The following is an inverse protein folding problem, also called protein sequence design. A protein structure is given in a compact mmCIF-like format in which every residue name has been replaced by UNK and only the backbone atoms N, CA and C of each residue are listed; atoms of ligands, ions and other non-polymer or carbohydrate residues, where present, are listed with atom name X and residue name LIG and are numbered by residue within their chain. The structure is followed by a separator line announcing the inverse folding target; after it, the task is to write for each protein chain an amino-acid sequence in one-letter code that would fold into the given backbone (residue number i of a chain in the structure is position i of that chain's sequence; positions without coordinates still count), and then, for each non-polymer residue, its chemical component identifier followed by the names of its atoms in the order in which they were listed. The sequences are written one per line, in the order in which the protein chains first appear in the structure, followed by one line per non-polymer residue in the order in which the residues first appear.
data_IF_869688280965
#
_entry.id   IF_869688280965
#
_cell.length_a   1.000
_cell.length_b   1.000
_cell.length_c   1.000
_cell.angle_alpha   90.00
_cell.angle_beta   90.00
_cell.angle_gamma   90.00
#
_symmetry.space_group_name_H-M   'P 1'
#
loop_
_entity.id
_entity.type
_entity.pdbx_description
1 polymer ?
#
# COMPACT_ATOMS: atom_id res chain seq x y z
N UNK A 1 -16.00 -26.30 9.17
CA UNK A 1 -17.30 -27.01 9.75
C UNK A 1 -16.75 -28.20 10.93
N UNK A 2 -18.10 -28.22 11.81
CA UNK A 2 -17.77 -29.04 13.00
C UNK A 2 -17.85 -30.87 12.35
N UNK A 3 -16.71 -31.47 13.09
CA UNK A 3 -16.62 -32.84 12.84
C UNK A 3 -16.97 -33.06 14.50
N UNK A 4 -17.91 -33.50 15.05
CA UNK A 4 -17.95 -33.96 16.26
C UNK A 4 -17.80 -32.69 16.74
N UNK A 5 -17.39 -33.13 17.82
CA UNK A 5 -17.69 -32.02 19.75
C UNK A 5 -16.47 -30.67 19.30
N UNK A 6 -15.58 -31.03 17.94
CA UNK A 6 -14.46 -30.20 17.80
C UNK A 6 -14.86 -29.54 16.79
N UNK A 7 -14.21 -28.40 16.71
CA UNK A 7 -13.95 -27.26 16.25
C UNK A 7 -13.00 -27.87 15.31
N UNK A 8 -13.17 -28.13 14.02
CA UNK A 8 -12.35 -28.22 12.90
C UNK A 8 -12.16 -27.06 12.04
N UNK A 9 -11.20 -26.11 12.18
CA UNK A 9 -10.99 -24.77 11.27
C UNK A 9 -10.06 -25.38 10.23
N UNK A 10 -11.18 -24.99 9.31
CA UNK A 10 -10.61 -25.32 7.40
C UNK A 10 -10.02 -24.12 6.84
N UNK A 11 -9.70 -23.30 7.62
CA UNK A 11 -8.80 -21.81 6.69
C UNK A 11 -7.56 -21.88 7.27
N UNK A 12 -6.81 -21.36 6.37
CA UNK A 12 -5.71 -20.98 6.51
C UNK A 12 -5.20 -20.17 8.11
N UNK A 13 -5.53 -19.93 8.91
CA UNK A 13 -5.31 -19.27 9.77
C UNK A 13 -5.24 -20.60 10.97
N UNK A 14 -3.87 -21.07 10.95
CA UNK A 14 -3.13 -21.80 12.47
C UNK A 14 -3.08 -21.05 13.77
N UNK A 15 -3.74 -21.17 14.75
CA UNK A 15 -4.32 -20.72 15.88
C UNK A 15 -2.96 -20.90 16.89
N UNK A 16 -1.87 -21.67 16.23
CA UNK A 16 -0.44 -21.74 17.24
C UNK A 16 0.48 -20.67 16.71
N UNK A 17 0.26 -20.24 15.94
CA UNK A 17 0.83 -19.30 14.65
C UNK A 17 0.11 -17.76 15.03
N UNK A 18 -1.02 -17.74 14.93
CA UNK A 18 -1.88 -16.77 15.05
C UNK A 18 -1.55 -15.90 16.30
N UNK A 19 -0.88 -14.71 16.27
CA UNK A 19 -0.12 -13.86 17.68
C UNK A 19 1.55 -14.27 17.76
N UNK A 20 2.07 -15.13 16.94
CA UNK A 20 3.69 -14.90 17.27
C UNK A 20 3.96 -14.04 16.58
N UNK A 21 4.19 -12.73 16.69
CA UNK A 21 5.27 -11.56 15.59
C UNK A 21 5.93 -12.52 14.87
N UNK A 22 5.96 -12.63 13.38
CA UNK A 22 6.77 -13.15 12.85
C UNK A 22 8.00 -13.28 12.46
N UNK A 23 8.55 -12.26 13.77
CA UNK A 23 9.82 -11.79 13.23
C UNK A 23 10.22 -11.31 11.92
N UNK A 24 11.19 -10.53 12.05
CA UNK A 24 11.85 -9.33 11.03
C UNK A 24 11.95 -10.42 9.95
N UNK A 25 12.15 -11.66 9.68
CA UNK A 25 12.29 -12.36 8.61
C UNK A 25 10.94 -12.55 7.53
N UNK A 26 9.83 -12.58 8.44
CA UNK A 26 8.51 -12.66 7.96
C UNK A 26 7.53 -11.41 7.67
N UNK A 27 7.89 -10.32 8.34
CA UNK A 27 8.37 -9.12 7.95
C UNK A 27 8.53 -8.34 6.60
N UNK A 28 9.76 -9.32 6.21
CA UNK A 28 10.48 -8.99 4.89
C UNK A 28 10.25 -10.13 4.22
N UNK A 29 10.20 -11.33 3.89
CA UNK A 29 9.07 -11.80 3.02
C UNK A 29 7.63 -11.27 2.53
N UNK A 30 7.24 -10.56 3.60
CA UNK A 30 6.36 -9.76 3.08
C UNK A 30 6.05 -8.54 2.16
N UNK A 31 6.96 -7.91 2.38
CA UNK A 31 7.84 -6.53 2.03
C UNK A 31 7.74 -7.00 0.67
N UNK A 32 8.95 -7.82 0.45
CA UNK A 32 9.35 -8.68 -0.53
C UNK A 32 8.59 -8.98 -1.74
N UNK A 33 7.58 -9.79 -1.19
CA UNK A 33 6.32 -10.22 -1.91
C UNK A 33 5.37 -9.07 -2.61
N UNK A 34 4.89 -8.28 -1.35
CA UNK A 34 4.27 -6.73 -1.87
C UNK A 34 5.34 -6.30 -3.07
N UNK A 35 6.04 -5.47 -2.81
CA UNK A 35 7.20 -5.49 -4.23
C UNK A 35 6.99 -6.00 -5.33
N UNK A 36 7.63 -7.81 -5.11
CA UNK A 36 6.93 -8.23 -6.62
C UNK A 36 5.31 -8.24 -7.10
N UNK A 37 4.45 -7.89 -6.08
CA UNK A 37 3.27 -7.77 -6.68
C UNK A 37 2.52 -6.69 -7.27
N UNK A 38 3.37 -5.57 -6.62
CA UNK A 38 3.34 -4.31 -7.22
C UNK A 38 4.29 -4.10 -9.06
N UNK A 39 5.19 -4.61 -8.64
CA UNK A 39 5.52 -4.79 -10.03
C UNK A 39 4.56 -5.32 -11.15
N UNK A 40 4.44 -6.57 -10.56
CA UNK A 40 3.04 -7.12 -11.61
C UNK A 40 2.17 -6.34 -11.82
N UNK A 41 1.63 -5.55 -10.86
CA UNK A 41 0.27 -4.51 -11.31
C UNK A 41 0.85 -3.76 -12.15
N UNK A 42 2.05 -2.73 -12.25
CA UNK A 42 2.25 -1.96 -13.03
C UNK A 42 2.75 -2.59 -14.13
N UNK A 43 3.29 -3.97 -14.44
CA UNK A 43 3.57 -4.35 -16.16
C UNK A 43 2.40 -4.42 -17.03
N UNK A 44 1.27 -4.92 -15.73
CA UNK A 44 -0.31 -5.24 -16.76
C UNK A 44 -0.87 -3.85 -17.03
N UNK A 45 -0.84 -2.83 -16.06
CA UNK A 45 -1.13 -1.68 -16.30
C UNK A 45 -0.62 -1.07 -17.68
N UNK A 46 0.89 -1.19 -17.50
CA UNK A 46 1.29 -0.99 -19.01
C UNK A 46 1.18 -1.50 -20.38
N UNK A 47 0.81 -2.65 -20.12
CA UNK A 47 0.56 -3.67 -21.31
C UNK A 47 -0.94 -3.45 -21.58
N UNK A 48 -1.66 -2.66 -21.00
CA UNK A 48 -2.99 -2.26 -21.16
C UNK A 48 -3.15 -0.74 -21.20
N UNK A 49 -2.27 0.06 -21.19
CA UNK A 49 -2.06 1.52 -21.44
C UNK A 49 -2.76 2.19 -20.53
N UNK A 50 -2.84 1.34 -19.49
CA UNK A 50 -3.44 2.13 -18.01
C UNK A 50 -2.89 2.63 -17.34
N UNK A 51 -2.61 3.79 -16.42
CA UNK A 51 -1.38 4.37 -15.66
C UNK A 51 -1.63 3.78 -14.77
N UNK A 52 -0.46 3.61 -14.34
CA UNK A 52 -0.10 3.45 -12.87
C UNK A 52 0.86 3.99 -11.77
N UNK A 53 0.02 4.18 -10.70
CA UNK A 53 0.30 5.49 -9.45
C UNK A 53 0.60 4.93 -8.43
N UNK A 54 1.37 4.81 -7.37
CA UNK A 54 1.26 4.34 -6.09
C UNK A 54 1.76 5.48 -5.02
N UNK A 55 0.46 5.70 -3.93
CA UNK A 55 0.69 6.73 -3.01
C UNK A 55 0.76 6.28 -1.75
N UNK A 56 2.31 6.53 -1.16
CA UNK A 56 2.32 6.01 0.17
C UNK A 56 1.72 7.29 1.09
N UNK A 57 1.13 6.89 2.22
CA UNK A 57 0.43 7.02 3.03
C UNK A 57 1.45 7.12 4.49
N UNK A 58 0.88 7.98 5.90
CA UNK A 58 1.64 7.98 6.63
C UNK A 58 1.38 6.75 7.62
N UNK A 59 2.67 6.02 7.46
CA UNK A 59 1.84 4.73 8.55
C UNK A 59 3.74 4.91 9.15
N UNK A 60 3.47 4.42 10.53
CA UNK A 60 5.10 4.21 11.35
C UNK A 60 5.78 2.84 10.92
N UNK A 61 5.49 2.15 9.70
CA UNK A 61 6.30 1.11 9.35
C UNK A 61 6.74 1.27 7.97
N UNK A 62 6.46 2.62 7.15
CA UNK A 62 7.11 2.67 6.04
C UNK A 62 8.41 3.92 6.52
N UNK A 63 9.16 3.29 6.81
CA UNK A 63 10.75 3.54 6.85
C UNK A 63 11.20 4.19 5.14
N UNK A 64 12.47 4.67 5.09
CA UNK A 64 12.70 5.46 4.16
C UNK A 64 13.25 4.12 3.09
N UNK A 65 13.52 3.16 3.41
CA UNK A 65 14.19 2.29 3.10
C UNK A 65 13.06 1.44 2.35
N UNK A 66 12.28 0.97 3.03
CA UNK A 66 11.25 0.47 2.19
C UNK A 66 10.41 1.07 0.77
N UNK A 67 10.20 2.52 0.90
CA UNK A 67 9.93 3.90 0.36
C UNK A 67 11.30 3.60 -1.25
N UNK A 68 12.46 3.29 -1.18
CA UNK A 68 12.78 3.17 -2.32
C UNK A 68 13.29 1.83 -2.35
N UNK A 69 12.91 1.02 -1.85
CA UNK A 69 13.06 -0.22 -2.68
C UNK A 69 11.93 -0.78 -3.37
N UNK A 70 10.47 0.20 -2.87
CA UNK A 70 9.42 0.06 -4.19
C UNK A 70 9.63 0.97 -5.37
N UNK A 71 10.61 2.29 -4.72
CA UNK A 71 10.13 2.84 -6.25
C UNK A 71 11.78 2.57 -7.29
N UNK A 72 12.38 2.02 -6.72
CA UNK A 72 13.40 1.07 -6.94
C UNK A 72 12.98 -0.42 -8.15
N UNK A 73 11.65 -0.72 -7.73
CA UNK A 73 10.81 -1.72 -8.45
C UNK A 73 9.66 -1.26 -8.90
N UNK A 74 9.24 -0.18 -8.71
CA UNK A 74 8.08 -0.04 -9.82
C UNK A 74 8.51 1.14 -10.55
N UNK A 75 9.69 1.91 -10.49
CA UNK A 75 9.99 3.16 -11.11
C UNK A 75 9.96 4.40 -10.11
N UNK A 76 11.01 5.29 -9.97
CA UNK A 76 10.20 6.46 -8.77
C UNK A 76 9.47 7.41 -9.60
N UNK A 77 8.77 7.40 -10.81
CA UNK A 77 7.61 8.25 -11.42
C UNK A 77 6.53 7.60 -10.97
N UNK A 78 6.61 6.55 -10.46
CA UNK A 78 5.52 5.63 -10.49
C UNK A 78 4.95 5.80 -8.93
N UNK A 79 5.85 6.27 -7.85
CA UNK A 79 5.99 6.37 -6.33
C UNK A 79 5.44 7.85 -6.16
N UNK A 80 4.91 8.47 -5.05
CA UNK A 80 4.60 9.35 -4.65
C UNK A 80 4.56 9.04 -2.93
N UNK A 81 5.30 9.54 -2.63
CA UNK A 81 5.34 9.82 -0.93
C UNK A 81 4.52 11.23 -0.65
N UNK A 82 3.13 10.89 0.21
CA UNK A 82 2.92 11.35 0.93
C UNK A 82 2.63 11.74 2.26
N UNK A 83 3.49 11.18 2.85
CA UNK A 83 3.66 11.20 4.13
C UNK A 83 3.85 12.29 4.85
N UNK A 84 4.16 13.79 4.57
CA UNK A 84 4.25 14.53 4.93
C UNK A 84 3.25 15.73 4.96
N UNK A 85 2.17 15.52 4.03
CA UNK A 85 0.97 15.80 4.05
C UNK A 85 -0.29 15.85 5.69
N UNK A 86 0.76 14.80 6.51
CA UNK A 86 0.04 14.55 7.84
C UNK A 86 0.64 15.31 8.70
N UNK A 87 1.85 15.73 8.87
CA UNK A 87 2.17 16.94 9.65
C UNK A 87 1.19 17.82 10.40
N UNK A 88 -0.11 17.81 9.61
CA UNK A 88 -1.04 18.02 10.64
C UNK A 88 -1.76 17.01 11.25
N UNK A 89 -1.72 17.27 12.82
CA UNK A 89 -2.77 16.37 13.63
C UNK A 89 -3.90 16.02 13.58
N UNK A 90 -4.40 17.16 12.42
CA UNK A 90 -6.35 17.10 12.67
C UNK A 90 -5.98 15.98 10.80
N UNK A 91 -5.13 15.63 10.42
CA UNK A 91 -5.25 15.15 9.02
C UNK A 91 -5.44 13.66 9.56
N UNK A 92 -5.16 12.80 10.52
CA UNK A 92 -5.31 11.85 11.26
C UNK A 92 -6.37 11.45 12.22
N UNK A 93 -7.40 10.80 12.26
CA UNK A 93 -8.19 10.61 13.58
C UNK A 93 -7.24 9.77 14.51
N UNK A 94 -7.92 10.27 15.73
CA UNK A 94 -7.15 10.31 17.01
C UNK A 94 -6.69 8.71 17.38
N UNK A 95 -7.70 8.19 17.30
CA UNK A 95 -7.64 6.48 17.74
C UNK A 95 -7.63 5.57 16.68
N UNK A 96 -7.19 5.76 15.36
CA UNK A 96 -8.08 4.92 14.11
C UNK A 96 -6.67 5.37 13.09
N UNK A 97 -5.67 4.75 12.39
CA UNK A 97 -4.88 5.00 11.75
C UNK A 97 -5.56 5.54 10.60
N UNK A 98 -6.79 5.27 10.29
CA UNK A 98 -7.16 6.29 8.92
C UNK A 98 -6.68 8.01 9.01
N UNK A 99 -7.16 8.52 7.51
CA UNK A 99 -6.90 10.09 7.30
C UNK A 99 -8.29 10.44 8.29
N UNK A 100 -8.35 11.38 8.44
CA UNK A 100 -9.89 12.33 8.73
C UNK A 100 -10.09 12.54 7.21
N UNK A 101 -11.45 13.54 7.68
CA UNK A 101 -12.29 14.31 6.21
C UNK A 101 -11.53 15.26 5.65
N UNK A 102 -10.47 15.87 6.80
CA UNK A 102 -9.14 16.59 6.26
C UNK A 102 -8.00 16.04 5.59
N UNK A 103 -7.35 15.06 6.07
CA UNK A 103 -6.55 13.91 5.65
C UNK A 103 -6.97 13.76 4.19
N UNK A 104 -8.29 13.23 3.84
CA UNK A 104 -8.84 12.61 2.71
C UNK A 104 -8.61 13.59 1.43
N UNK A 105 -9.04 15.37 2.38
CA UNK A 105 -8.77 16.23 1.05
C UNK A 105 -7.41 16.63 1.00
N UNK A 106 -6.70 16.47 1.86
CA UNK A 106 -5.26 16.67 1.46
C UNK A 106 -4.42 15.50 0.59
N UNK A 107 -4.66 14.65 0.51
CA UNK A 107 -4.64 13.54 0.12
C UNK A 107 -4.97 13.55 -1.77
N UNK A 108 -6.22 13.90 -1.87
CA UNK A 108 -7.17 14.10 -3.02
C UNK A 108 -6.57 15.41 -4.02
N UNK A 109 -6.55 16.41 -3.09
CA UNK A 109 -5.14 17.39 -3.83
C UNK A 109 -4.15 17.43 -4.08
N UNK A 110 -3.04 16.51 -3.20
CA UNK A 110 -2.12 16.17 -3.64
C UNK A 110 -1.78 15.42 -4.95
N UNK A 111 -2.71 14.11 -5.10
CA UNK A 111 -2.92 13.16 -5.83
C UNK A 111 -3.70 13.78 -7.20
N UNK A 112 -4.66 15.05 -7.54
CA UNK A 112 -4.88 15.65 -8.37
C UNK A 112 -4.28 15.90 -9.65
N UNK A 113 -3.06 16.79 -9.44
CA UNK A 113 -2.57 17.27 -10.61
C UNK A 113 -1.31 16.25 -10.99
N UNK A 114 -0.90 15.07 -10.03
CA UNK A 114 -0.09 13.87 -10.75
C UNK A 114 -0.94 12.44 -11.87
N UNK A 115 -3.09 12.80 -11.22
CA UNK A 115 -3.37 12.02 -11.72
C UNK A 115 -3.52 12.62 -13.13
N UNK A 116 -4.18 14.02 -13.31
CA UNK A 116 -4.07 14.81 -14.57
C UNK A 116 -2.54 14.69 -15.64
N UNK A 117 -1.56 14.87 -15.00
CA UNK A 117 -0.48 14.78 -15.76
C UNK A 117 -0.25 13.43 -16.30
N UNK A 118 -0.49 12.10 -15.71
CA UNK A 118 -0.34 11.26 -16.24
C UNK A 118 -1.70 10.90 -17.59
N UNK A 119 -2.23 11.44 -17.20
CA UNK A 119 -3.64 10.99 -18.19
C UNK A 119 -3.60 11.48 -19.49
N UNK A 120 -3.10 13.05 -19.30
CA UNK A 120 -2.62 13.26 -20.57
C UNK A 120 -1.54 13.18 -21.76
N UNK A 121 -0.50 11.80 -20.82
CA UNK A 121 0.54 11.22 -21.34
C UNK A 121 -0.02 10.03 -22.16
N UNK A 122 -1.42 9.24 -21.93
CA UNK A 122 -1.50 7.86 -22.21
C UNK A 122 -2.31 8.53 -23.24
N UNK A 123 -2.14 7.32 -24.44
CA UNK A 123 -2.41 7.61 -25.75
C UNK A 123 -4.15 7.27 -26.06
N UNK A 124 -4.99 8.10 -26.88
CA UNK A 124 -6.41 7.53 -26.75
C UNK A 124 -6.68 6.46 -26.76
N UNK A 125 -7.83 5.42 -26.66
CA UNK A 125 -8.30 4.55 -27.06
C UNK A 125 -8.36 4.11 -28.06
#
# INVERSE_FOLDING_TARGET
ELEGDQLVYRGLADPQRDGMDGGPELDRQEIDLTIAMLDEMRAICEATSVPFVVFLLPDDAIDQDLSQAIAASIGPDNLYDIQDLFSDPKAQLRFDGHPSPLGHRLIAEAMTPILKGRLQKAPPP
#
